data_IF_388289311067
#
_entry.id   IF_388289311067
#
_cell.length_a   1.000
_cell.length_b   1.000
_cell.length_c   1.000
_cell.angle_alpha   90.00
_cell.angle_beta   90.00
_cell.angle_gamma   90.00
#
_symmetry.space_group_name_H-M   'P 1'
#
loop_
_entity.id
_entity.type
_entity.pdbx_description
1 polymer ?
#
# COMPACT_ATOMS: atom_id res chain seq x y z
N UNK A 1 13.18 -7.95 37.25
CA UNK A 1 12.52 -8.09 35.64
C UNK A 1 12.94 -7.41 34.45
N UNK A 2 12.91 -8.35 33.78
CA UNK A 2 12.99 -7.25 32.40
C UNK A 2 12.07 -7.12 31.63
N UNK A 3 12.14 -6.03 31.22
CA UNK A 3 11.28 -4.98 30.77
C UNK A 3 11.89 -5.47 29.13
N UNK A 4 10.49 -6.22 28.39
CA UNK A 4 10.53 -6.83 27.53
C UNK A 4 10.17 -5.13 26.34
N UNK A 5 10.66 -4.64 25.57
CA UNK A 5 10.73 -4.04 24.37
C UNK A 5 9.23 -4.49 23.58
N UNK A 6 8.53 -3.96 23.78
CA UNK A 6 7.70 -4.64 22.68
C UNK A 6 8.18 -3.32 21.31
N UNK A 7 9.45 -4.12 20.80
CA UNK A 7 9.17 -3.98 19.22
C UNK A 7 8.51 -5.09 18.47
N UNK A 8 7.23 -3.98 17.84
CA UNK A 8 6.14 -4.81 17.51
C UNK A 8 7.07 -4.82 16.18
N UNK A 9 7.05 -6.48 15.95
CA UNK A 9 8.64 -6.77 14.69
C UNK A 9 7.51 -6.89 13.71
N UNK A 10 7.57 -6.25 13.13
CA UNK A 10 6.98 -5.38 11.33
C UNK A 10 7.97 -6.66 10.86
N UNK A 11 7.17 -7.77 10.26
CA UNK A 11 8.15 -9.40 10.01
C UNK A 11 8.57 -8.88 8.79
N UNK A 12 10.08 -9.22 8.27
CA UNK A 12 10.94 -8.56 7.57
C UNK A 12 10.07 -8.93 5.81
N UNK A 13 9.52 -9.80 5.91
CA UNK A 13 8.13 -9.42 4.45
C UNK A 13 7.68 -8.53 4.20
N UNK A 14 6.98 -8.34 5.43
CA UNK A 14 6.12 -6.88 5.45
C UNK A 14 6.73 -5.68 5.51
N UNK A 15 8.23 -5.56 5.54
CA UNK A 15 8.77 -4.21 5.29
C UNK A 15 9.10 -4.01 3.72
N UNK A 16 8.87 -4.48 2.91
CA UNK A 16 9.20 -4.77 1.81
C UNK A 16 7.65 -4.47 0.72
N UNK A 17 6.80 -4.69 0.80
CA UNK A 17 5.64 -4.48 0.01
C UNK A 17 5.04 -3.10 0.86
N UNK A 18 5.32 -2.85 1.95
CA UNK A 18 4.70 -1.77 2.77
C UNK A 18 5.44 -0.33 2.15
N UNK A 19 7.29 -0.62 2.06
CA UNK A 19 7.56 0.27 1.45
C UNK A 19 7.28 0.63 -0.55
N UNK A 20 7.00 -0.07 -0.64
CA UNK A 20 6.70 -0.65 -2.31
C UNK A 20 5.42 0.69 -2.50
N UNK A 21 4.73 0.45 -1.42
CA UNK A 21 3.47 1.04 -1.63
C UNK A 21 3.07 2.36 -1.08
N UNK A 22 3.95 2.61 -0.69
CA UNK A 22 4.12 4.06 -0.25
C UNK A 22 4.84 4.86 -1.07
N UNK A 23 6.27 3.99 -1.25
CA UNK A 23 6.56 4.45 -2.75
C UNK A 23 6.25 5.10 -4.19
N UNK A 24 5.24 4.15 -4.24
CA UNK A 24 4.32 4.03 -5.34
C UNK A 24 2.96 5.61 -5.53
N UNK A 25 2.37 5.20 -3.91
CA UNK A 25 1.11 5.95 -3.65
C UNK A 25 1.97 7.63 -3.36
N UNK A 26 3.37 7.75 -3.03
CA UNK A 26 4.11 9.12 -3.42
C UNK A 26 4.06 9.68 -4.77
N UNK A 27 4.91 8.56 -5.35
CA UNK A 27 4.94 8.74 -7.17
C UNK A 27 3.09 8.88 -7.59
N UNK A 28 2.49 8.47 -7.28
CA UNK A 28 1.13 8.64 -7.78
C UNK A 28 0.86 9.80 -7.19
N UNK A 29 0.76 10.76 -6.46
CA UNK A 29 0.30 11.99 -5.45
C UNK A 29 1.05 12.71 -5.97
N UNK A 30 2.00 12.73 -6.26
CA UNK A 30 2.85 13.64 -6.69
C UNK A 30 3.04 14.05 -8.49
N UNK A 31 2.96 12.94 -8.74
CA UNK A 31 3.28 12.95 -10.71
C UNK A 31 1.75 12.79 -11.34
N UNK A 32 0.98 11.99 -10.49
CA UNK A 32 -0.30 11.19 -11.07
C UNK A 32 0.34 10.03 -12.42
N UNK A 33 1.01 9.46 -12.35
CA UNK A 33 1.90 8.56 -12.44
C UNK A 33 2.72 7.85 -11.65
N UNK A 34 3.07 6.33 -12.42
CA UNK A 34 4.15 5.62 -11.82
C UNK A 34 4.56 4.59 -12.77
N UNK A 35 5.79 4.23 -12.92
CA UNK A 35 6.31 2.54 -13.50
C UNK A 35 5.67 1.33 -12.52
N UNK A 36 4.83 1.72 -11.70
CA UNK A 36 4.80 0.43 -10.87
C UNK A 36 3.92 -0.34 -11.73
N UNK A 37 4.13 -1.81 -11.28
CA UNK A 37 3.13 -3.10 -11.33
C UNK A 37 1.58 -2.94 -11.04
N UNK A 38 0.83 -3.90 -11.76
CA UNK A 38 -0.35 -3.95 -11.66
C UNK A 38 -0.93 -4.15 -10.07
N UNK A 39 -0.29 -4.82 -9.44
CA UNK A 39 -0.69 -5.25 -8.36
C UNK A 39 0.04 -3.49 -6.84
N UNK A 40 0.82 -3.60 -7.46
CA UNK A 40 1.50 -2.24 -6.96
C UNK A 40 0.51 -1.01 -6.90
N UNK A 41 0.37 -0.59 -7.75
CA UNK A 41 -0.69 0.35 -8.49
C UNK A 41 -2.14 -0.10 -7.73
N UNK A 42 -3.10 -0.94 -7.90
CA UNK A 42 -4.12 -1.34 -6.75
C UNK A 42 -3.83 -0.93 -5.40
N UNK A 43 -2.94 -1.64 -4.77
CA UNK A 43 -2.44 -1.17 -4.10
C UNK A 43 -2.57 0.11 -3.24
N UNK A 44 -1.65 1.12 -3.60
CA UNK A 44 -1.36 2.32 -3.86
C UNK A 44 -3.19 3.10 -3.96
N UNK A 45 -3.87 2.88 -4.61
CA UNK A 45 -4.80 3.27 -4.88
C UNK A 45 -5.96 3.37 -4.07
N UNK A 46 -6.38 2.46 -3.35
CA UNK A 46 -6.79 1.69 -2.57
C UNK A 46 -6.00 2.21 -1.06
N UNK A 47 -4.55 2.31 -1.01
CA UNK A 47 -4.28 3.82 -0.02
C UNK A 47 -4.68 4.83 -0.21
N UNK A 48 -4.47 5.71 -0.65
CA UNK A 48 -4.71 6.58 -1.51
C UNK A 48 -6.43 6.68 -1.27
N UNK A 49 -7.32 5.86 -1.34
CA UNK A 49 -8.70 6.03 -1.79
C UNK A 49 -8.93 6.97 -2.90
N UNK A 50 -8.06 6.47 -4.22
CA UNK A 50 -8.37 7.40 -5.35
C UNK A 50 -8.23 5.98 -6.39
N UNK A 51 -9.58 5.78 -6.51
CA UNK A 51 -9.69 4.77 -7.66
C UNK A 51 -9.48 5.24 -8.66
N UNK A 52 -9.20 6.27 -9.29
CA UNK A 52 -8.92 6.47 -10.75
C UNK A 52 -6.93 6.46 -10.87
N UNK A 53 -6.67 5.97 -9.78
CA UNK A 53 -5.42 5.17 -10.46
C UNK A 53 -5.00 3.92 -10.24
N UNK A 54 -6.45 3.10 -10.20
CA UNK A 54 -6.54 1.48 -10.88
C UNK A 54 -6.04 1.24 -12.27
N UNK A 55 -5.05 0.48 -12.29
CA UNK A 55 -5.12 0.01 -13.87
C UNK A 55 -6.35 0.19 -14.93
N UNK A 56 -6.16 0.54 -15.74
CA UNK A 56 -7.85 0.64 -16.65
C UNK A 56 -8.27 -0.58 -17.20
N UNK A 57 -7.70 -1.77 -17.06
CA UNK A 57 -8.54 -3.27 -17.25
C UNK A 57 -9.01 -3.44 -15.90
N UNK A 58 -8.99 -2.94 -14.87
CA UNK A 58 -10.11 -2.76 -13.47
C UNK A 58 -10.93 -1.84 -13.32
N UNK A 59 -12.12 -2.00 -13.49
CA UNK A 59 -13.31 -1.36 -13.82
C UNK A 59 -14.31 -1.53 -12.32
N UNK A 60 -14.40 -2.56 -11.74
CA UNK A 60 -14.71 -2.61 -10.53
C UNK A 60 -14.05 -2.34 -9.44
N UNK A 61 -13.85 -2.22 -8.61
CA UNK A 61 -12.86 -1.90 -7.26
C UNK A 61 -12.88 -3.69 -6.75
N UNK A 62 -14.11 -4.45 -6.44
CA UNK A 62 -14.00 -5.52 -5.63
C UNK A 62 -13.03 -6.46 -6.33
N UNK A 63 -13.40 -6.54 -7.64
CA UNK A 63 -12.26 -7.50 -8.30
C UNK A 63 -10.64 -7.20 -7.94
N UNK A 64 -10.91 -5.72 -7.77
CA UNK A 64 -9.20 -5.28 -8.35
C UNK A 64 -8.45 -5.65 -6.96
N UNK A 65 -9.72 -5.32 -5.39
CA UNK A 65 -9.27 -5.58 -4.15
C UNK A 65 -8.70 -7.29 -4.14
N UNK A 66 -9.44 -8.04 -4.96
CA UNK A 66 -9.57 -9.42 -4.14
C UNK A 66 -8.19 -9.90 -4.97
N UNK A 67 -7.66 -9.31 -6.15
CA UNK A 67 -6.80 -10.03 -6.56
C UNK A 67 -5.20 -9.57 -5.95
N UNK A 68 -5.66 -8.62 -4.90
CA UNK A 68 -4.74 -8.24 -4.26
C UNK A 68 -4.11 -9.61 -3.26
N UNK A 69 -2.69 -10.03 -2.69
CA UNK A 69 -2.56 -11.62 -1.82
C UNK A 69 -2.64 -10.45 -0.83
N UNK A 70 -3.11 -11.24 0.79
CA UNK A 70 -3.36 -11.62 1.93
C UNK A 70 -2.33 -10.45 2.70
N UNK A 71 -1.04 -10.62 2.17
CA UNK A 71 0.03 -9.40 2.68
C UNK A 71 -0.39 -8.04 2.22
N UNK A 72 -0.77 -7.77 1.14
CA UNK A 72 -0.58 -6.73 0.17
C UNK A 72 -1.89 -6.14 0.95
N UNK A 73 -3.34 -6.79 1.22
CA UNK A 73 -4.32 -6.23 1.69
C UNK A 73 -3.86 -6.02 3.52
N UNK A 74 -3.26 -6.61 3.96
CA UNK A 74 -2.47 -6.25 5.14
C UNK A 74 -1.81 -4.96 5.32
N UNK A 75 -0.92 -5.01 4.50
CA UNK A 75 0.20 -3.74 4.37
C UNK A 75 -0.71 -2.71 4.01
N UNK A 76 -1.52 -2.93 2.98
CA UNK A 76 -2.63 -1.28 2.90
C UNK A 76 -3.37 -1.21 3.98
N UNK A 77 -4.06 -1.67 4.95
CA UNK A 77 -4.94 -1.54 6.13
C UNK A 77 -3.67 -0.93 7.15
N UNK A 78 -2.56 -1.61 7.61
CA UNK A 78 -1.45 -0.80 7.74
C UNK A 78 -0.89 0.56 7.89
N UNK A 79 -1.09 1.21 6.32
CA UNK A 79 -0.62 2.08 6.40
C UNK A 79 -1.68 3.14 5.84
N UNK A 80 -2.92 2.65 5.62
CA UNK A 80 -4.15 3.34 6.15
C UNK A 80 -4.58 3.93 7.59
N UNK A 81 -4.17 2.85 8.89
CA UNK A 81 -4.48 3.04 9.80
C UNK A 81 -2.96 4.26 10.97
N UNK A 82 -1.87 3.76 10.43
CA UNK A 82 -0.97 4.87 10.86
C UNK A 82 0.62 4.92 9.82
N UNK A 83 0.09 4.78 8.51
CA UNK A 83 1.52 5.12 7.67
C UNK A 83 1.07 6.46 6.38
N UNK A 84 0.24 6.89 7.02
CA UNK A 84 -0.38 7.79 5.53
C UNK A 84 0.77 9.23 5.62
N UNK A 85 1.20 9.20 6.99
CA UNK A 85 2.39 10.46 7.40
C UNK A 85 3.70 10.28 6.69
N UNK A 86 3.75 9.26 5.55
CA UNK A 86 5.03 9.11 4.78
C UNK A 86 4.69 8.73 3.55
N UNK A 87 3.56 9.72 3.17
CA UNK A 87 3.47 9.80 1.53
C UNK A 87 3.53 11.06 1.25
N UNK A 88 4.37 11.04 0.40
CA UNK A 88 4.85 12.51 -0.07
C UNK A 88 3.46 12.89 -0.90
N UNK A 89 3.06 14.14 -1.08
CA UNK A 89 1.98 14.77 -1.24
C UNK A 89 2.66 16.02 -1.73
#
# INVERSE_FOLDING_TARGET
MKNQNNQNTLNPATSWELQKIIEVASDLNLTGSTAASTGERIAAAFVLNRMEYLPDMYNDVVEAWDRLDHRWKACVRVIKRNGMHLIRQ
#
